data_IF_506769510100
#
_entry.id   IF_506769510100
#
_cell.length_a   1.000
_cell.length_b   1.000
_cell.length_c   1.000
_cell.angle_alpha   90.00
_cell.angle_beta   90.00
_cell.angle_gamma   90.00
#
_symmetry.space_group_name_H-M   'P 1'
#
loop_
_entity.id
_entity.type
_entity.pdbx_description
1 polymer ?
#
# COMPACT_ATOMS: atom_id res chain seq x y z
N UNK A 1 8.67 -10.53 -19.94
CA UNK A 1 8.51 -11.18 -18.38
C UNK A 1 7.02 -10.22 -18.05
N UNK A 2 5.94 -10.94 -17.80
CA UNK A 2 5.17 -9.43 -16.76
C UNK A 2 5.33 -9.81 -15.82
N UNK A 3 4.43 -8.49 -14.90
CA UNK A 3 4.62 -8.77 -14.09
C UNK A 3 3.54 -7.75 -13.38
N UNK A 4 2.89 -8.57 -11.94
CA UNK A 4 1.65 -7.51 -11.63
C UNK A 4 1.94 -7.02 -10.29
N UNK A 5 1.47 -5.64 -10.42
CA UNK A 5 2.16 -5.03 -8.86
C UNK A 5 0.65 -4.41 -7.96
N UNK A 6 0.81 -4.89 -6.75
CA UNK A 6 -0.48 -4.12 -5.94
C UNK A 6 -0.51 -3.08 -6.18
N UNK A 7 -1.55 -2.49 -6.14
CA UNK A 7 -1.56 -0.67 -6.40
C UNK A 7 -2.75 -0.24 -5.37
N UNK A 8 -2.55 0.68 -4.21
CA UNK A 8 -3.74 0.54 -3.44
C UNK A 8 -4.13 2.42 -3.88
N UNK A 9 -3.26 2.92 -4.71
CA UNK A 9 -3.13 4.22 -4.79
C UNK A 9 -2.34 5.43 -3.66
N UNK A 10 -1.83 4.65 -2.88
CA UNK A 10 -0.65 4.96 -1.78
C UNK A 10 0.41 5.68 -2.48
N UNK A 11 1.45 6.56 -1.76
CA UNK A 11 2.53 6.70 -2.20
C UNK A 11 3.85 5.45 -2.71
N UNK A 12 3.58 4.47 -1.47
CA UNK A 12 4.15 3.31 -1.65
C UNK A 12 3.94 2.10 -2.57
N UNK A 13 2.84 1.73 -2.72
CA UNK A 13 2.72 1.04 -3.99
C UNK A 13 2.41 2.13 -5.41
N UNK A 14 2.40 3.30 -5.45
CA UNK A 14 3.01 4.00 -6.93
C UNK A 14 4.11 3.80 -6.84
N UNK A 15 5.21 4.23 -6.34
CA UNK A 15 6.37 3.91 -5.96
C UNK A 15 6.54 2.36 -6.96
N UNK A 16 6.23 1.47 -6.29
CA UNK A 16 6.31 0.19 -6.31
C UNK A 16 5.98 -0.08 -8.15
N UNK A 17 4.77 1.04 -8.53
CA UNK A 17 4.45 0.40 -9.93
C UNK A 17 4.94 1.04 -11.17
N UNK A 18 5.47 2.75 -10.43
CA UNK A 18 6.44 3.69 -11.56
C UNK A 18 7.96 3.01 -11.14
N UNK A 19 8.65 2.14 -10.31
CA UNK A 19 9.61 1.36 -10.15
C UNK A 19 9.65 0.19 -11.43
N UNK A 20 8.33 -0.78 -11.30
CA UNK A 20 8.27 -1.76 -12.30
C UNK A 20 8.02 -1.87 -13.40
N UNK A 21 7.49 -0.70 -14.18
CA UNK A 21 7.41 0.36 -15.30
C UNK A 21 8.47 0.66 -15.81
N UNK A 22 9.53 1.48 -15.60
CA UNK A 22 10.77 1.67 -15.56
C UNK A 22 11.87 0.69 -15.74
N UNK A 23 11.77 -0.51 -15.14
CA UNK A 23 12.74 -2.24 -15.65
C UNK A 23 11.59 -2.80 -16.57
N UNK A 24 10.71 -2.84 -16.39
CA UNK A 24 9.75 -3.90 -17.51
C UNK A 24 8.86 -3.15 -18.47
N UNK A 25 8.64 -2.37 -18.25
CA UNK A 25 8.23 -1.21 -19.80
C UNK A 25 6.59 -1.37 -19.37
N UNK A 26 5.49 -0.72 -19.49
CA UNK A 26 4.44 -0.20 -19.35
C UNK A 26 3.04 -1.39 -20.16
N UNK A 27 3.92 -1.79 -20.98
CA UNK A 27 3.03 -3.27 -21.86
C UNK A 27 3.19 -4.67 -20.98
N UNK A 28 4.52 -4.88 -20.19
CA UNK A 28 4.82 -5.84 -19.12
C UNK A 28 3.94 -5.63 -17.82
N UNK A 29 3.46 -5.34 -17.35
CA UNK A 29 2.90 -4.55 -16.03
C UNK A 29 1.49 -4.39 -15.86
N UNK A 30 0.73 -5.09 -14.96
CA UNK A 30 -0.07 -5.12 -14.66
C UNK A 30 -0.45 -5.25 -13.32
N UNK A 31 -1.74 -3.88 -13.00
CA UNK A 31 -2.19 -3.58 -11.46
C UNK A 31 -2.99 -4.33 -11.20
N UNK A 32 -3.13 -4.40 -9.81
CA UNK A 32 -4.31 -5.26 -8.87
C UNK A 32 -4.50 -4.39 -7.78
N UNK A 33 -5.61 -3.70 -7.70
CA UNK A 33 -6.46 -3.04 -6.35
C UNK A 33 -7.31 -3.82 -6.18
N UNK A 34 -7.23 -4.16 -4.56
CA UNK A 34 -8.33 -4.82 -3.37
C UNK A 34 -8.81 -3.69 -2.78
N UNK A 35 -10.46 -4.07 -2.92
CA UNK A 35 -11.41 -2.96 -2.27
C UNK A 35 -11.41 -4.54 -0.88
N UNK A 36 -11.49 -3.94 0.19
CA UNK A 36 -11.76 -4.60 1.74
C UNK A 36 -12.64 -3.73 2.62
N UNK A 37 -13.31 -3.32 2.25
CA UNK A 37 -14.81 -3.02 2.63
C UNK A 37 -14.14 -1.32 3.69
N UNK A 38 -12.74 -0.63 3.36
CA UNK A 38 -12.49 0.59 3.95
C UNK A 38 -13.45 1.72 4.15
N UNK A 39 -13.26 2.62 5.09
CA UNK A 39 -14.33 3.80 5.22
C UNK A 39 -14.55 4.20 4.25
N UNK A 40 -13.54 4.45 3.58
CA UNK A 40 -14.33 5.50 2.19
C UNK A 40 -13.50 4.78 0.59
N UNK A 41 -13.39 5.02 -0.32
CA UNK A 41 -13.31 4.79 -1.59
C UNK A 41 -11.81 5.96 -2.48
N UNK A 42 -11.57 6.71 -1.42
CA UNK A 42 -10.47 7.47 -2.07
C UNK A 42 -9.21 6.85 -2.68
N UNK A 43 -8.67 5.69 -1.84
CA UNK A 43 -7.44 4.99 -2.26
C UNK A 43 -8.17 3.84 -3.97
N UNK A 44 -9.19 3.67 -3.99
CA UNK A 44 -9.47 3.41 -4.91
C UNK A 44 -9.71 4.02 -5.97
N UNK A 45 -9.94 5.30 -6.03
CA UNK A 45 -10.19 6.43 -7.02
C UNK A 45 -8.65 6.60 -7.60
N UNK A 46 -7.70 6.97 -6.05
CA UNK A 46 -5.81 7.10 -6.66
C UNK A 46 -5.59 5.96 -7.30
N UNK A 47 -5.67 4.48 -6.92
CA UNK A 47 -5.62 3.57 -8.03
C UNK A 47 -5.91 3.29 -9.57
N UNK A 48 -7.31 3.93 -9.26
CA UNK A 48 -7.42 3.89 -10.73
C UNK A 48 -7.04 5.39 -11.41
N UNK A 49 -6.63 6.53 -11.13
CA UNK A 49 -5.88 7.49 -11.56
C UNK A 49 -4.38 7.43 -11.78
N UNK A 50 -3.96 6.46 -11.17
CA UNK A 50 -2.74 6.21 -11.10
C UNK A 50 -2.60 5.65 -12.33
N UNK A 51 -3.35 4.58 -12.70
CA UNK A 51 -3.55 3.43 -13.00
C UNK A 51 -3.70 3.65 -15.09
N UNK A 52 -4.39 5.06 -14.89
CA UNK A 52 -4.59 5.64 -16.47
C UNK A 52 -3.40 6.73 -16.46
N UNK A 53 -3.17 7.19 -15.62
CA UNK A 53 -1.83 8.18 -15.90
C UNK A 53 -0.92 7.44 -16.60
N UNK A 54 -0.38 6.47 -15.90
CA UNK A 54 0.73 5.76 -16.21
C UNK A 54 0.60 4.41 -17.49
N UNK A 55 -1.00 4.28 -17.86
CA UNK A 55 -1.57 3.57 -18.93
C UNK A 55 -1.55 2.20 -18.94
N UNK A 56 -1.54 1.26 -17.52
CA UNK A 56 -1.48 0.31 -17.17
C UNK A 56 -3.17 -0.70 -16.89
N UNK A 57 -3.16 -1.65 -17.54
CA UNK A 57 -3.97 -2.55 -16.60
C UNK A 57 -4.70 -2.61 -15.55
N UNK A 58 -5.76 -2.13 -14.53
CA UNK A 58 -6.09 -2.30 -13.88
C UNK A 58 -7.22 -3.43 -13.69
N UNK A 59 -6.64 -4.68 -12.60
CA UNK A 59 -7.81 -4.88 -12.26
C UNK A 59 -8.31 -4.62 -10.55
N UNK A 60 -9.50 -5.03 -10.52
CA UNK A 60 -10.43 -4.70 -9.01
C UNK A 60 -11.00 -5.73 -8.37
N UNK A 61 -10.86 -5.61 -7.31
CA UNK A 61 -11.62 -6.73 -6.62
C UNK A 61 -12.56 -6.52 -5.43
N UNK A 62 -12.94 -7.08 -5.08
CA UNK A 62 -13.86 -6.84 -3.85
C UNK A 62 -13.74 -8.24 -2.94
N UNK A 63 -12.65 -7.80 -1.46
CA UNK A 63 -12.39 -8.94 -1.00
C UNK A 63 -13.15 -8.07 0.53
N UNK A 64 -14.06 -7.63 0.50
CA UNK A 64 -14.66 -7.21 1.29
C UNK A 64 -15.69 -8.26 2.65
N UNK A 65 -16.05 -8.98 1.96
CA UNK A 65 -16.85 -10.42 2.70
C UNK A 65 -15.65 -10.72 3.69
N UNK A 66 -14.78 -11.29 3.27
CA UNK A 66 -13.16 -12.08 3.95
C UNK A 66 -13.22 -10.90 5.19
N UNK A 67 -13.31 -10.07 5.55
CA UNK A 67 -12.77 -8.51 6.64
C UNK A 67 -14.14 -8.46 7.18
N UNK A 68 -15.54 -9.17 6.96
CA UNK A 68 -16.40 -8.88 7.69
C UNK A 68 -16.52 -9.03 8.91
N UNK A 69 -15.25 -10.11 9.54
CA UNK A 69 -15.36 -10.82 11.40
C UNK A 69 -14.19 -9.44 11.84
N UNK A 70 -13.69 -8.55 10.80
CA UNK A 70 -12.66 -7.94 11.28
C UNK A 70 -13.21 -6.32 12.29
N UNK A 71 -12.26 -6.27 13.27
CA UNK A 71 -12.80 -4.81 14.19
C UNK A 71 -11.89 -3.95 14.17
N UNK A 72 -11.01 -3.77 13.31
CA UNK A 72 -10.26 -2.37 12.54
C UNK A 72 -10.91 -1.33 12.53
N UNK A 73 -10.30 -0.38 12.62
CA UNK A 73 -10.48 1.60 12.23
C UNK A 73 -10.51 1.79 11.38
N UNK A 74 -10.13 1.44 10.41
CA UNK A 74 -10.63 1.20 9.15
C UNK A 74 -11.71 0.22 8.14
N UNK A 75 -12.42 -0.60 8.93
CA UNK A 75 -12.96 -0.96 8.35
C UNK A 75 -14.63 -0.15 8.58
N UNK A 76 -15.13 -0.30 7.64
CA UNK A 76 -16.66 0.80 7.63
C UNK A 76 -17.53 -0.09 9.01
N UNK A 77 -17.46 -1.22 9.21
CA UNK A 77 -18.58 -1.69 9.96
C UNK A 77 -18.27 -1.85 11.20
N UNK A 78 -16.88 -0.89 11.50
CA UNK A 78 -16.49 -1.65 13.21
C UNK A 78 -16.77 -0.33 14.06
N UNK A 79 -17.17 0.86 13.50
CA UNK A 79 -17.58 2.07 14.38
C UNK A 79 -16.66 2.67 14.75
N UNK A 80 -15.55 1.62 15.08
CA UNK A 80 -14.05 2.58 16.31
C UNK A 80 -13.72 3.61 15.29
N UNK A 81 -12.99 4.93 16.08
CA UNK A 81 -12.14 6.28 15.47
C UNK A 81 -10.90 5.26 14.82
N UNK A 82 -10.35 6.36 14.10
CA UNK A 82 -8.36 6.06 13.52
C UNK A 82 -8.30 7.33 14.26
N UNK A 83 -7.14 6.53 15.02
CA UNK A 83 -6.38 7.32 15.78
C UNK A 83 -5.68 8.42 14.93
N UNK A 84 -5.69 10.08 15.28
CA UNK A 84 -5.21 11.25 15.19
C UNK A 84 -3.85 11.50 15.71
N UNK A 85 -2.82 10.41 16.20
CA UNK A 85 -1.59 10.50 16.35
C UNK A 85 -0.73 9.48 15.32
N UNK A 86 0.81 9.57 15.97
CA UNK A 86 1.89 9.23 15.14
C UNK A 86 1.90 7.81 15.01
N UNK A 87 2.54 6.90 14.37
CA UNK A 87 2.70 5.32 14.77
C UNK A 87 3.52 5.31 15.91
N UNK A 88 4.55 6.05 16.62
CA UNK A 88 5.17 5.44 17.38
C UNK A 88 4.33 5.86 18.54
N UNK A 89 3.57 6.85 18.62
CA UNK A 89 2.25 7.10 19.98
C UNK A 89 1.50 6.04 19.83
N UNK A 90 0.47 5.62 19.41
CA UNK A 90 0.23 4.23 18.90
C UNK A 90 0.81 2.96 19.11
N UNK A 91 2.06 3.07 18.96
CA UNK A 91 3.16 1.63 19.17
C UNK A 91 3.72 1.89 21.12
N UNK A 92 3.27 3.40 21.56
CA UNK A 92 3.99 3.44 23.19
C UNK A 92 2.69 2.95 24.10
N UNK A 93 1.10 3.16 23.04
CA UNK A 93 0.17 3.47 23.91
C UNK A 93 -0.82 1.86 23.93
N UNK A 94 -0.25 1.31 22.99
CA UNK A 94 -0.97 -0.38 22.33
C UNK A 94 -1.15 -1.11 23.40
N UNK A 95 -2.21 -1.64 23.73
CA UNK A 95 -2.18 -2.70 24.70
C UNK A 95 -2.86 -4.12 24.29
N UNK A 96 -2.69 -4.00 23.12
CA UNK A 96 -2.53 -5.47 22.02
C UNK A 96 -1.08 -5.46 21.47
N UNK A 97 -1.09 -6.76 20.70
CA UNK A 97 0.34 -7.08 20.01
C UNK A 97 0.02 -6.49 18.76
N UNK A 98 -0.64 -5.80 17.83
CA UNK A 98 -0.78 -5.25 16.70
C UNK A 98 -1.79 -3.60 17.17
N UNK A 99 -1.54 -2.73 15.90
CA UNK A 99 -2.33 -1.55 16.15
C UNK A 99 -4.05 -1.61 16.02
N UNK A 100 -4.47 -0.60 16.26
CA UNK A 100 -6.15 -0.60 16.17
C UNK A 100 -6.66 -1.00 14.43
N UNK A 101 -5.53 -0.31 13.83
CA UNK A 101 -5.68 -0.32 12.04
C UNK A 101 -5.78 -1.49 11.76
N UNK A 102 -5.09 -2.34 12.32
CA UNK A 102 -4.45 -4.05 11.55
C UNK A 102 -5.46 -4.71 11.58
N UNK A 103 -5.62 -4.84 10.03
CA UNK A 103 -6.82 -5.92 9.49
C UNK A 103 -6.02 -7.15 9.51
N UNK A 104 -6.47 -8.24 10.19
CA UNK A 104 -6.21 -9.17 10.51
C UNK A 104 -5.64 -10.05 9.41
N UNK A 105 -3.97 -10.14 8.99
CA UNK A 105 -3.92 -10.93 7.47
C UNK A 105 -4.16 -10.20 6.63
N UNK A 106 -4.21 -9.11 6.41
CA UNK A 106 -4.81 -8.34 4.93
C UNK A 106 -3.81 -8.81 3.80
N UNK A 107 -1.77 -8.60 3.85
CA UNK A 107 -1.49 -8.93 2.66
C UNK A 107 -1.19 -10.09 2.06
N UNK A 108 -1.50 -10.96 3.55
CA UNK A 108 -1.36 -12.10 3.22
C UNK A 108 -2.48 -12.78 2.16
N UNK A 109 -3.55 -12.45 2.28
CA UNK A 109 -5.06 -12.30 1.46
C UNK A 109 -4.45 -11.71 0.18
N UNK A 110 -4.17 -10.56 0.02
CA UNK A 110 -3.76 -9.94 -1.17
C UNK A 110 -2.49 -10.48 -2.16
N UNK A 111 -1.91 -11.05 -1.10
CA UNK A 111 -0.71 -11.72 -2.01
C UNK A 111 -1.34 -13.19 -2.24
N UNK A 112 -2.11 -13.85 -1.82
CA UNK A 112 -2.88 -14.98 -2.16
C UNK A 112 -3.71 -15.19 -3.53
N UNK A 113 -4.15 -13.81 -3.53
CA UNK A 113 -5.41 -13.40 -4.91
C UNK A 113 -4.47 -13.25 -5.76
N UNK A 114 -3.52 -12.16 -5.58
CA UNK A 114 -2.49 -11.65 -6.76
C UNK A 114 -1.74 -13.00 -7.45
N UNK A 115 -1.65 -14.24 -6.41
CA UNK A 115 -1.10 -15.41 -7.19
C UNK A 115 -1.92 -15.96 -7.87
N UNK A 116 -2.96 -16.09 -7.62
CA UNK A 116 -4.22 -16.80 -8.67
C UNK A 116 -4.46 -15.82 -9.51
N UNK A 117 -4.29 -14.94 -9.84
CA UNK A 117 -4.73 -13.76 -10.88
C UNK A 117 -3.02 -13.51 -12.08
N UNK A 118 -1.93 -13.44 -11.18
CA UNK A 118 -0.74 -13.65 -12.09
C UNK A 118 -0.35 -14.98 -12.77
N UNK A 119 -1.08 -16.00 -12.45
CA UNK A 119 -0.47 -16.67 -13.14
C UNK A 119 -1.69 -17.25 -14.25
N UNK A 120 -2.91 -16.54 -14.00
CA UNK A 120 -3.80 -16.39 -15.28
C UNK A 120 -3.40 -15.34 -16.45
N UNK A 121 -2.90 -14.36 -15.62
CA UNK A 121 -1.78 -13.43 -16.56
C UNK A 121 -0.75 -13.11 -17.15
N UNK A 122 -0.08 -14.58 -16.81
CA UNK A 122 1.06 -15.32 -17.58
C UNK A 122 2.28 -14.03 -16.64
N UNK A 123 1.90 -13.54 -15.31
CA UNK A 123 2.85 -12.90 -14.52
C UNK A 123 3.81 -13.74 -14.05
N UNK A 124 5.30 -13.38 -14.08
CA UNK A 124 6.40 -14.17 -13.13
C UNK A 124 6.70 -13.57 -12.14
N UNK A 125 6.35 -12.33 -11.53
CA UNK A 125 6.47 -11.57 -10.42
C UNK A 125 5.33 -10.79 -9.70
N UNK A 126 5.02 -10.94 -8.74
CA UNK A 126 4.21 -9.90 -7.89
C UNK A 126 5.30 -8.87 -7.14
N UNK A 127 5.00 -7.77 -7.35
CA UNK A 127 5.50 -6.27 -6.54
C UNK A 127 4.03 -6.26 -5.43
N UNK A 128 4.54 -5.83 -4.20
CA UNK A 128 4.16 -5.30 -3.32
C UNK A 128 4.94 -4.32 -2.78
N UNK A 129 4.10 -2.92 -2.20
CA UNK A 129 5.15 -2.25 -1.50
C UNK A 129 5.35 -2.06 0.18
N UNK A 130 5.61 -3.19 0.89
CA UNK A 130 5.83 -3.20 2.20
C UNK A 130 6.96 -2.60 2.25
N UNK A 131 7.12 -1.87 3.49
CA UNK A 131 8.69 -1.66 3.99
C UNK A 131 8.89 -1.40 5.98
N UNK A 132 10.24 -0.76 6.26
CA UNK A 132 10.34 -0.95 7.30
C UNK A 132 9.66 -0.72 7.93
N UNK A 133 8.95 0.84 8.26
CA UNK A 133 8.59 1.17 9.08
C UNK A 133 6.89 0.44 9.51
N UNK A 134 6.33 0.07 8.73
CA UNK A 134 4.98 -0.55 8.64
C UNK A 134 5.40 -2.02 9.69
N UNK A 135 6.76 -2.84 9.43
CA UNK A 135 7.06 -3.76 10.13
C UNK A 135 7.78 -3.45 11.87
N UNK A 136 7.97 -2.39 11.37
CA UNK A 136 8.69 -1.46 13.07
C UNK A 136 8.05 -1.95 14.29
N UNK A 137 8.63 -2.45 15.16
CA UNK A 137 7.75 -2.68 16.50
C UNK A 137 6.57 -4.00 16.24
N UNK A 138 6.35 -4.82 15.41
CA UNK A 138 5.54 -5.25 15.19
C UNK A 138 4.08 -4.63 14.68
N UNK A 139 4.01 -3.29 14.44
CA UNK A 139 2.96 -2.97 14.19
C UNK A 139 1.84 -3.75 13.56
N UNK A 140 2.08 -4.13 11.68
CA UNK A 140 1.99 -5.08 10.80
C UNK A 140 2.78 -6.15 10.59
N UNK A 141 2.84 -7.63 10.90
CA UNK A 141 3.25 -8.57 11.43
C UNK A 141 3.24 -8.85 9.55
N UNK A 142 2.33 -8.83 8.77
CA UNK A 142 2.36 -8.96 7.50
C UNK A 142 2.74 -8.19 6.37
N UNK A 143 3.79 -7.59 7.34
CA UNK A 143 5.02 -6.65 6.65
C UNK A 143 6.46 -6.87 6.71
N UNK A 144 6.89 -8.22 7.63
CA UNK A 144 7.85 -8.61 8.28
C UNK A 144 8.76 -8.87 7.05
N UNK A 145 9.84 -9.15 6.98
CA UNK A 145 10.45 -9.90 6.09
C UNK A 145 10.63 -11.45 6.32
N UNK A 146 9.76 -12.10 7.81
CA UNK A 146 9.71 -13.21 7.59
C UNK A 146 8.87 -14.09 7.12
N UNK A 147 7.69 -12.68 7.32
CA UNK A 147 6.39 -13.03 6.43
C UNK A 147 6.30 -12.91 4.85
N UNK A 148 7.21 -12.06 4.10
CA UNK A 148 7.81 -11.57 3.15
C UNK A 148 8.62 -13.18 2.44
N UNK A 149 9.48 -13.83 3.12
CA UNK A 149 9.79 -14.99 2.39
C UNK A 149 8.56 -16.11 2.40
N UNK A 150 8.16 -16.45 3.64
CA UNK A 150 7.20 -17.26 3.88
C UNK A 150 6.02 -17.22 2.98
N UNK A 151 5.51 -15.87 2.49
CA UNK A 151 4.61 -15.80 1.08
C UNK A 151 5.12 -16.19 -0.16
N UNK A 152 6.54 -15.92 -0.46
CA UNK A 152 7.43 -16.08 -1.42
C UNK A 152 7.44 -17.62 -1.72
N UNK A 153 7.97 -18.31 -0.90
CA UNK A 153 8.01 -19.92 -0.91
C UNK A 153 6.56 -20.63 -1.15
N UNK A 154 5.79 -20.20 -0.51
CA UNK A 154 4.61 -20.68 -0.60
C UNK A 154 4.13 -20.53 -2.17
N UNK A 155 4.12 -19.44 -2.70
CA UNK A 155 3.72 -18.90 -3.68
C UNK A 155 4.16 -19.42 -5.02
N UNK A 156 5.68 -18.87 -4.62
CA UNK A 156 6.21 -19.87 -5.51
C UNK A 156 6.20 -22.08 -5.73
N UNK A 157 6.20 -22.34 -4.50
CA UNK A 157 5.81 -23.73 -5.09
C UNK A 157 4.64 -24.04 -5.39
N UNK A 158 3.45 -23.33 -4.72
CA UNK A 158 2.20 -23.27 -5.00
C UNK A 158 1.56 -22.84 -6.63
N UNK A 159 2.85 -22.11 -7.02
CA UNK A 159 2.37 -21.42 -8.12
C UNK A 159 3.11 -22.85 -9.47
N UNK A 160 3.96 -23.76 -9.02
CA UNK A 160 4.34 -24.71 -9.76
C UNK A 160 5.72 -24.32 -10.57
N UNK A 161 6.33 -23.67 -9.30
CA UNK A 161 7.47 -22.63 -9.62
C UNK A 161 7.71 -21.37 -10.51
N UNK A 162 6.59 -20.87 -10.95
CA UNK A 162 6.10 -19.72 -11.86
C UNK A 162 6.18 -18.44 -11.72
N UNK A 163 6.17 -18.01 -10.10
CA UNK A 163 5.54 -17.45 -9.34
C UNK A 163 6.29 -16.21 -8.76
N UNK A 164 7.23 -15.37 -8.41
CA UNK A 164 7.77 -15.15 -6.92
C UNK A 164 7.09 -13.61 -6.88
N UNK A 165 7.58 -13.83 -5.43
CA UNK A 165 6.60 -12.10 -4.72
C UNK A 165 8.30 -11.18 -4.22
N UNK A 166 8.62 -10.26 -4.59
CA UNK A 166 9.26 -9.16 -4.85
C UNK A 166 8.32 -7.52 -3.50
N UNK A 167 9.56 -7.27 -2.42
CA UNK A 167 9.59 -6.29 -1.59
C UNK A 167 10.37 -5.59 -2.00
N UNK A 168 10.37 -4.73 -2.41
CA UNK A 168 11.31 -3.70 -3.10
C UNK A 168 11.80 -2.93 -1.54
N UNK A 169 10.66 -2.21 -0.77
CA UNK A 169 11.09 -1.53 -0.15
C UNK A 169 11.42 -1.70 1.66
N UNK A 170 11.25 -3.62 1.76
CA UNK A 170 11.61 -4.07 3.13
C UNK A 170 12.56 -3.54 3.65
N UNK A 171 13.43 -3.19 3.27
CA UNK A 171 14.71 -2.45 3.79
C UNK A 171 14.26 -1.07 3.91
N UNK A 172 13.73 -0.68 3.67
CA UNK A 172 13.79 1.40 3.19
C UNK A 172 12.36 1.93 3.93
N UNK A 173 13.05 2.55 4.84
CA UNK A 173 11.80 3.89 5.60
C UNK A 173 11.42 4.63 4.38
N UNK A 174 10.17 5.64 5.00
CA UNK A 174 9.36 5.89 4.03
C UNK A 174 9.91 6.98 3.02
N UNK A 175 10.98 8.31 3.58
CA UNK A 175 11.75 9.36 3.09
C UNK A 175 12.30 8.57 2.46
N UNK A 176 13.09 7.30 2.06
CA UNK A 176 13.83 6.72 0.96
C UNK A 176 12.81 6.15 -0.69
N UNK A 177 11.63 5.96 0.25
CA UNK A 177 10.40 5.60 -1.24
C UNK A 177 10.19 6.71 -1.56
N UNK A 178 9.82 8.17 -0.71
CA UNK A 178 9.57 9.19 -1.68
C UNK A 178 10.55 9.70 -1.80
N UNK A 179 11.81 9.68 -2.11
CA UNK A 179 13.08 9.78 -2.61
C UNK A 179 12.98 9.27 -3.94
N UNK A 180 12.93 7.50 -3.89
CA UNK A 180 13.02 7.00 -5.42
C UNK A 180 11.78 7.40 -6.27
N UNK A 181 10.34 7.89 -5.51
CA UNK A 181 9.45 8.53 -6.34
C UNK A 181 9.76 9.85 -6.99
N UNK A 182 10.26 10.63 -6.34
CA UNK A 182 10.65 11.81 -6.86
C UNK A 182 11.69 12.18 -7.92
N UNK A 183 12.30 10.96 -7.91
CA UNK A 183 13.28 10.67 -8.84
C UNK A 183 12.65 10.09 -9.94
N UNK A 184 11.96 9.37 -10.15
CA UNK A 184 11.07 8.69 -10.83
C UNK A 184 9.88 9.66 -11.14
N UNK A 185 9.82 11.02 -11.11
CA UNK A 185 9.05 12.50 -11.28
C UNK A 185 7.47 11.57 -11.06
N UNK A 186 6.99 10.93 -10.11
CA UNK A 186 5.73 10.54 -9.97
C UNK A 186 4.77 11.62 -9.89
N UNK A 187 3.39 11.71 -10.33
CA UNK A 187 2.58 11.97 -10.25
C UNK A 187 1.76 12.12 -9.09
N UNK A 188 2.57 12.69 -7.78
CA UNK A 188 2.20 12.57 -6.19
C UNK A 188 0.96 13.57 -6.04
N UNK A 189 0.44 14.18 -6.34
CA UNK A 189 -0.66 14.45 -6.77
C UNK A 189 -2.05 13.71 -6.34
N UNK A 190 -1.87 13.02 -7.60
CA UNK A 190 -2.82 11.78 -7.67
C UNK A 190 -3.21 10.73 -6.86
N UNK A 191 -2.21 10.82 -6.24
CA UNK A 191 -2.03 9.62 -4.97
C UNK A 191 -3.26 9.86 -3.76
N UNK A 192 -3.43 8.83 -2.67
CA UNK A 192 -3.58 9.17 -1.39
C UNK A 192 -3.88 8.37 -0.14
N UNK A 193 -2.89 8.66 0.59
CA UNK A 193 -2.73 7.52 1.58
C UNK A 193 -3.69 8.39 3.35
N UNK A 194 -4.47 9.29 3.20
CA UNK A 194 -4.98 9.27 4.22
C UNK A 194 -6.76 8.03 4.64
N UNK A 195 -6.67 8.10 5.88
CA UNK A 195 -7.33 7.31 6.30
C UNK A 195 -8.84 7.90 6.65
N UNK A 196 -9.29 8.97 6.64
CA UNK A 196 -10.16 9.61 6.99
C UNK A 196 -11.06 10.18 5.47
N UNK A 197 -10.28 10.11 4.21
CA UNK A 197 -11.15 10.38 3.13
C UNK A 197 -11.98 11.51 2.41
N UNK A 198 -11.92 12.67 3.70
CA UNK A 198 -12.33 13.77 3.52
C UNK A 198 -11.82 14.46 1.73
N UNK A 199 -11.98 15.51 1.40
CA UNK A 199 -11.88 16.78 0.77
C UNK A 199 -9.79 16.88 -0.06
N UNK A 200 -9.35 17.13 1.59
CA UNK A 200 -7.80 16.77 1.58
C UNK A 200 -7.81 16.37 2.68
N UNK A 201 -5.99 15.57 2.59
CA UNK A 201 -5.48 14.53 3.90
C UNK A 201 -6.27 15.47 4.97
N UNK A 202 -5.96 14.50 6.18
CA UNK A 202 -6.65 15.16 7.19
C UNK A 202 -5.09 15.84 7.99
N UNK A 203 -3.89 15.41 7.92
CA UNK A 203 -2.80 15.52 8.58
C UNK A 203 -2.32 15.26 10.00
N UNK A 204 -3.37 14.61 10.54
CA UNK A 204 -3.63 14.06 12.10
C UNK A 204 -3.19 12.67 11.83
N UNK A 205 -3.91 11.81 11.32
CA UNK A 205 -3.44 10.49 11.15
C UNK A 205 -2.36 10.14 10.80
N UNK A 206 -2.00 8.59 11.07
CA UNK A 206 -0.26 8.38 11.37
C UNK A 206 0.25 8.11 9.98
N UNK A 207 -0.50 7.87 8.94
CA UNK A 207 -0.09 7.90 7.23
C UNK A 207 -0.02 9.81 6.73
N UNK A 208 -0.67 10.37 7.47
CA UNK A 208 -0.69 11.78 6.58
C UNK A 208 0.46 12.18 7.28
N UNK A 209 0.62 12.28 8.72
CA UNK A 209 2.24 12.70 9.52
C UNK A 209 3.67 12.23 8.52
N UNK A 210 3.46 10.44 8.84
CA UNK A 210 4.49 10.24 7.87
C UNK A 210 4.67 10.12 6.32
N UNK A 211 3.36 10.70 5.45
CA UNK A 211 4.17 11.59 4.31
C UNK A 211 4.24 12.68 4.28
N UNK A 212 3.92 13.18 5.45
CA UNK A 212 4.35 14.72 5.35
C UNK A 212 6.01 14.91 5.55
N UNK A 213 5.89 14.09 6.91
CA UNK A 213 7.25 14.18 6.91
C UNK A 213 8.41 13.42 6.31
N UNK A 214 8.12 11.81 5.39
CA UNK A 214 8.90 11.71 4.33
C UNK A 214 9.21 12.87 3.25
N UNK A 215 7.97 14.33 2.59
CA UNK A 215 8.33 14.65 1.70
C UNK A 215 9.43 15.71 2.34
N UNK A 216 9.09 16.12 3.16
CA UNK A 216 9.94 17.42 4.00
C UNK A 216 11.36 16.92 4.47
N UNK A 217 11.37 15.71 4.66
CA UNK A 217 13.04 15.26 4.68
C UNK A 217 14.03 15.23 3.68
N UNK A 218 13.01 15.10 2.54
CA UNK A 218 13.64 15.31 1.17
C UNK A 218 13.44 16.62 0.18
N UNK A 219 13.42 17.64 1.40
CA UNK A 219 13.09 18.97 0.77
C UNK A 219 12.40 19.55 0.25
N UNK A 220 11.09 18.59 0.25
CA UNK A 220 9.83 19.03 -0.59
C UNK A 220 8.93 19.15 0.08
N UNK A 221 7.98 20.18 -0.48
CA UNK A 221 6.18 20.06 0.42
C UNK A 221 5.43 18.96 -0.60
N UNK A 222 4.81 18.56 0.38
CA UNK A 222 3.48 17.26 -0.18
C UNK A 222 2.68 18.35 -0.73
N UNK A 223 2.59 17.85 -2.25
CA UNK A 223 1.92 18.32 -3.40
C UNK A 223 0.30 18.15 -2.92
N UNK A 224 -0.19 17.49 -1.79
CA UNK A 224 -1.50 17.39 -0.96
C UNK A 224 -2.02 18.25 0.22
N UNK A 225 -0.78 18.33 0.57
CA UNK A 225 -0.74 19.90 1.73
C UNK A 225 -1.40 20.96 1.51
N UNK A 226 -1.37 21.35 -0.40
CA UNK A 226 -1.27 22.86 -0.60
C UNK A 226 -2.97 22.63 -0.66
N UNK A 227 -3.12 22.00 -1.24
CA UNK A 227 -4.71 22.38 -0.65
C UNK A 227 -5.19 22.59 0.85
N UNK A 228 -4.63 22.81 1.56
CA UNK A 228 -5.49 22.42 3.15
C UNK A 228 -5.15 24.04 3.59
N UNK A 229 -4.87 24.83 2.67
CA UNK A 229 -4.53 26.28 3.12
C UNK A 229 -6.15 27.24 2.36
N UNK A 230 -6.85 28.04 3.01
CA UNK A 230 -7.32 27.73 4.36
C UNK A 230 -8.77 28.58 4.90
N UNK A 231 -8.31 28.26 6.47
CA UNK A 231 -9.69 29.47 6.77
C UNK A 231 -9.00 29.78 8.10
#
# INVERSE_FOLDING_TARGET
MKVLVLLSGGIDSTTCLAMAIEKYGVEQVVALSAFYGQKHNKELQAARNIANYYRVELIELNLSKIFAYSNSSLLKHSGKEIPHCSYVEQLAERKEKTLSTYIPFRNGLFLSTAASIAISKNCSIIFYGAHSDDAAGNAYPDCSPAFHEAMNTAIYEGSGRQVRVEAPFLKLHKKEIVKLGLDLKLPYELTWSCYEGGEYPCGQCGTCIDREKAFEENGHIDPLVIGRGGN
#
